data_IF_605327838673
#
_entry.id   IF_605327838673
#
_cell.length_a   1.000
_cell.length_b   1.000
_cell.length_c   1.000
_cell.angle_alpha   90.00
_cell.angle_beta   90.00
_cell.angle_gamma   90.00
#
_symmetry.space_group_name_H-M   'P 1'
#
loop_
_entity.id
_entity.type
_entity.pdbx_description
1 polymer ?
#
# COMPACT_ATOMS: atom_id res chain seq x y z
N UNK A 1 -6.54 9.41 21.31
CA UNK A 1 -6.02 8.07 20.77
C UNK A 1 -6.56 8.01 19.24
N UNK A 2 -6.02 8.95 18.46
CA UNK A 2 -6.43 8.82 17.42
C UNK A 2 -5.85 7.59 16.03
N UNK A 3 -6.54 6.35 16.48
CA UNK A 3 -5.83 5.68 14.77
C UNK A 3 -6.47 6.67 13.56
N UNK A 4 -5.35 7.25 12.92
CA UNK A 4 -5.20 7.51 12.23
C UNK A 4 -5.62 6.61 10.81
N UNK A 5 -6.65 6.65 10.37
CA UNK A 5 -7.28 5.56 9.35
C UNK A 5 -6.62 5.88 8.21
N UNK A 6 -5.87 4.37 7.76
CA UNK A 6 -5.05 4.76 7.19
C UNK A 6 -5.70 4.58 5.57
N UNK A 7 -5.40 5.71 4.88
CA UNK A 7 -5.57 6.25 4.15
C UNK A 7 -5.03 5.76 2.38
N UNK A 8 -5.37 4.54 2.11
CA UNK A 8 -5.36 4.28 0.53
C UNK A 8 -6.71 4.23 -0.01
N UNK A 9 -5.88 5.02 -1.67
CA UNK A 9 -6.40 5.42 -2.32
C UNK A 9 -7.68 4.16 -2.43
N UNK A 10 -9.21 4.38 -2.40
CA UNK A 10 -10.32 3.28 -2.04
C UNK A 10 -10.29 3.03 -3.83
N UNK A 11 -9.27 1.76 -4.61
CA UNK A 11 -9.23 1.11 -5.49
C UNK A 11 -10.67 0.68 -5.58
N UNK A 12 -11.97 0.95 -6.47
CA UNK A 12 -12.94 0.17 -6.30
C UNK A 12 -13.02 -0.46 -7.61
N UNK A 13 -13.38 -1.87 -8.18
CA UNK A 13 -13.41 -2.76 -9.23
C UNK A 13 -14.09 -1.37 -10.39
N UNK A 14 -14.07 -1.42 -11.08
CA UNK A 14 -14.31 0.03 -12.85
C UNK A 14 -13.72 1.11 -12.43
N UNK A 15 -13.30 1.92 -11.46
CA UNK A 15 -12.89 3.12 -11.05
C UNK A 15 -11.56 3.10 -12.23
N UNK A 16 -11.20 3.63 -12.88
CA UNK A 16 -10.00 4.11 -13.59
C UNK A 16 -9.45 4.98 -12.78
N UNK A 17 -7.64 5.31 -13.24
CA UNK A 17 -6.69 5.72 -12.60
C UNK A 17 -5.84 6.08 -13.43
N UNK A 18 -5.70 7.63 -12.69
CA UNK A 18 -4.56 8.92 -13.97
C UNK A 18 -3.35 8.70 -13.31
N UNK A 19 -2.26 7.58 -14.02
CA UNK A 19 -1.44 7.15 -14.04
C UNK A 19 0.03 8.71 -13.42
N UNK A 20 -0.51 9.56 -14.52
CA UNK A 20 0.23 11.10 -13.98
C UNK A 20 -0.11 12.09 -13.51
N UNK A 21 -1.22 11.86 -12.75
CA UNK A 21 -1.82 13.12 -11.81
C UNK A 21 -1.93 12.03 -10.26
N UNK A 22 -1.85 10.78 -10.22
CA UNK A 22 -2.22 10.07 -9.35
C UNK A 22 -3.64 10.20 -8.72
N UNK A 23 -4.83 10.66 -9.19
CA UNK A 23 -5.84 10.17 -9.25
C UNK A 23 -6.90 9.53 -9.87
N UNK A 24 -7.79 8.96 -8.97
CA UNK A 24 -9.10 8.81 -9.35
C UNK A 24 -9.82 9.46 -10.63
N UNK A 25 -10.46 8.35 -11.35
CA UNK A 25 -10.98 8.63 -12.81
C UNK A 25 -12.61 8.49 -12.77
N UNK A 26 -12.92 8.17 -13.99
CA UNK A 26 -14.17 7.64 -13.98
C UNK A 26 -14.53 6.35 -13.82
N UNK A 27 -15.76 5.79 -12.97
CA UNK A 27 -16.12 4.57 -12.99
C UNK A 27 -16.66 4.13 -14.33
N UNK A 28 -16.09 2.53 -14.92
CA UNK A 28 -16.67 1.88 -16.29
C UNK A 28 -17.41 0.88 -16.23
N UNK A 29 -17.79 0.54 -14.55
CA UNK A 29 -18.82 -0.41 -14.96
C UNK A 29 -19.82 0.07 -14.44
N UNK A 30 -21.37 -0.84 -14.84
CA UNK A 30 -22.85 -0.60 -14.32
C UNK A 30 -22.86 0.04 -13.01
N UNK A 31 -23.85 0.56 -12.39
CA UNK A 31 -24.01 0.69 -11.39
C UNK A 31 -24.65 -0.61 -10.63
N UNK A 32 -25.02 -1.43 -11.62
CA UNK A 32 -25.66 -2.43 -10.97
C UNK A 32 -24.60 -3.56 -10.67
N UNK A 33 -23.48 -3.48 -11.84
CA UNK A 33 -22.44 -4.46 -11.13
C UNK A 33 -21.78 -4.23 -9.92
N UNK A 34 -21.61 -2.79 -9.39
CA UNK A 34 -21.29 -2.68 -8.46
C UNK A 34 -22.25 -2.70 -7.42
N UNK A 35 -23.43 -2.30 -6.90
CA UNK A 35 -24.07 -3.29 -6.00
C UNK A 35 -24.39 -4.34 -6.09
N UNK A 36 -24.15 -5.03 -7.34
CA UNK A 36 -24.07 -6.60 -6.68
C UNK A 36 -23.03 -7.92 -7.29
N UNK A 37 -21.67 -7.08 -6.56
CA UNK A 37 -20.30 -7.93 -7.06
C UNK A 37 -20.53 -9.14 -6.89
N UNK A 38 -19.65 -10.12 -8.13
CA UNK A 38 -19.36 -11.53 -7.69
C UNK A 38 -18.09 -11.36 -6.58
N UNK A 39 -18.44 -11.86 -5.05
CA UNK A 39 -17.40 -12.25 -4.07
C UNK A 39 -16.58 -13.43 -4.45
N UNK A 40 -15.55 -12.86 -4.38
CA UNK A 40 -14.41 -14.30 -4.47
C UNK A 40 -14.30 -14.82 -2.77
N UNK A 41 -14.44 -15.74 -2.48
CA UNK A 41 -14.32 -16.32 -0.53
C UNK A 41 -13.15 -16.53 -0.63
N UNK A 42 -11.92 -16.01 -0.75
CA UNK A 42 -10.99 -16.64 -0.41
C UNK A 42 -10.19 -16.29 0.60
N UNK A 43 -10.16 -16.34 1.68
CA UNK A 43 -9.27 -16.12 2.94
C UNK A 43 -7.72 -16.87 2.79
N UNK A 44 -7.11 -16.33 3.25
CA UNK A 44 -5.19 -16.47 3.43
C UNK A 44 -4.71 -15.40 4.65
N UNK A 45 -4.18 -16.14 5.63
CA UNK A 45 -3.54 -15.39 6.25
C UNK A 45 -1.81 -15.81 6.38
N UNK A 46 -0.67 -14.98 6.10
CA UNK A 46 0.25 -15.20 5.99
C UNK A 46 1.52 -14.11 7.09
N UNK A 47 2.49 -14.56 7.44
CA UNK A 47 2.71 -13.63 8.71
C UNK A 47 4.34 -13.82 7.86
N UNK A 48 4.90 -12.55 8.29
CA UNK A 48 6.91 -12.87 7.61
C UNK A 48 6.95 -11.77 8.63
N UNK A 49 9.03 -12.45 9.16
CA UNK A 49 9.51 -11.35 10.13
C UNK A 49 10.56 -11.20 8.84
N UNK A 50 11.37 -9.70 9.22
CA UNK A 50 12.36 -9.90 8.39
C UNK A 50 13.16 -8.58 9.27
N UNK A 51 14.56 -8.54 9.31
CA UNK A 51 15.52 -7.68 10.16
C UNK A 51 15.74 -6.80 9.18
N UNK A 52 15.39 -5.54 9.15
CA UNK A 52 15.85 -4.75 8.09
C UNK A 52 17.04 -3.36 8.28
N UNK A 53 17.93 -3.59 7.72
CA UNK A 53 19.00 -2.60 8.02
C UNK A 53 19.84 -1.25 6.92
N UNK A 54 18.72 -2.20 5.72
CA UNK A 54 18.90 -0.83 4.78
C UNK A 54 17.39 -0.60 4.19
N UNK A 55 17.18 0.20 3.32
CA UNK A 55 15.55 0.77 2.51
C UNK A 55 15.47 -0.11 1.56
N UNK A 56 16.56 -1.20 1.21
CA UNK A 56 16.11 -2.11 0.07
C UNK A 56 15.67 -3.01 0.70
N UNK A 57 15.96 -3.37 2.15
CA UNK A 57 15.51 -4.23 3.02
C UNK A 57 13.69 -4.34 3.10
N UNK A 58 13.43 -3.01 3.29
CA UNK A 58 11.86 -2.19 3.39
C UNK A 58 11.19 -2.48 2.44
N UNK A 59 11.90 -2.42 0.81
CA UNK A 59 11.36 -2.35 -0.22
C UNK A 59 11.16 -3.83 -0.88
N UNK A 60 11.73 -5.00 -0.25
CA UNK A 60 11.74 -6.38 -0.19
C UNK A 60 10.30 -6.62 0.28
N UNK A 61 10.64 -6.59 1.57
CA UNK A 61 9.78 -7.20 2.60
C UNK A 61 8.16 -6.73 2.32
N UNK A 62 8.10 -4.94 1.75
CA UNK A 62 6.57 -4.89 1.22
C UNK A 62 6.26 -4.93 0.25
N UNK A 63 7.27 -5.42 -0.81
CA UNK A 63 6.93 -5.58 -2.35
C UNK A 63 6.18 -4.60 -2.61
N UNK A 64 6.98 -3.88 -2.69
CA UNK A 64 7.54 -2.24 -3.38
C UNK A 64 8.13 -2.42 -4.30
N UNK A 65 7.76 -2.00 -5.78
CA UNK A 65 8.26 -1.62 -7.08
C UNK A 65 9.13 -0.36 -6.55
N UNK A 66 9.95 -0.12 -7.96
CA UNK A 66 10.88 0.65 -7.84
C UNK A 66 10.73 2.13 -7.47
N UNK A 67 9.51 2.56 -8.65
CA UNK A 67 8.50 3.65 -8.78
C UNK A 67 7.41 3.87 -7.57
N UNK A 68 6.85 2.84 -7.21
CA UNK A 68 6.12 3.23 -5.99
C UNK A 68 6.82 3.98 -5.13
N UNK A 69 7.99 3.41 -4.76
CA UNK A 69 9.30 3.40 -3.64
C UNK A 69 9.10 4.99 -3.99
N UNK A 70 9.58 5.66 -5.25
CA UNK A 70 10.37 6.87 -6.08
C UNK A 70 8.44 7.81 -5.79
N UNK A 71 7.86 7.63 -6.04
CA UNK A 71 6.71 8.36 -6.00
C UNK A 71 6.11 8.70 -3.90
N UNK A 72 6.57 7.73 -3.27
CA UNK A 72 6.19 7.62 -2.14
C UNK A 72 7.36 8.82 -1.33
N UNK A 73 8.67 8.50 -2.00
CA UNK A 73 9.65 9.17 -1.16
C UNK A 73 9.54 10.74 -1.74
N UNK A 74 9.26 11.15 -3.11
CA UNK A 74 8.66 12.36 -3.61
C UNK A 74 7.68 12.83 -3.21
N UNK A 75 6.72 12.30 -2.03
CA UNK A 75 5.87 12.65 -1.58
C UNK A 75 4.33 12.69 -2.64
N UNK A 76 4.28 12.35 -3.72
CA UNK A 76 3.66 12.30 -5.01
C UNK A 76 2.54 11.83 -4.59
N UNK A 77 2.48 10.36 -3.80
CA UNK A 77 2.04 9.57 -3.40
C UNK A 77 1.08 9.60 -1.94
N UNK A 78 0.85 10.44 -1.14
CA UNK A 78 0.49 9.84 0.31
C UNK A 78 -0.38 8.55 0.66
N UNK A 79 0.79 8.03 0.99
CA UNK A 79 0.11 6.36 1.68
C UNK A 79 0.34 6.37 3.13
N UNK A 80 -0.51 6.27 3.99
CA UNK A 80 -0.69 6.22 5.45
C UNK A 80 -0.22 4.21 6.13
N UNK A 81 0.29 4.21 6.66
CA UNK A 81 0.72 3.54 7.57
C UNK A 81 1.57 2.83 6.96
N UNK A 82 2.02 1.62 5.86
CA UNK A 82 2.99 0.77 5.67
C UNK A 82 4.26 1.68 4.99
N UNK A 83 3.28 2.98 4.26
CA UNK A 83 3.81 4.20 3.33
C UNK A 83 4.97 5.06 4.29
N UNK A 84 3.85 5.26 5.46
CA UNK A 84 4.76 6.18 6.19
C UNK A 84 6.17 5.37 6.64
N UNK A 85 6.23 4.32 6.95
CA UNK A 85 6.99 3.35 7.60
C UNK A 85 8.50 3.48 6.73
N UNK A 86 7.80 3.10 5.20
CA UNK A 86 8.80 3.56 3.99
C UNK A 86 9.49 4.64 4.00
N UNK A 87 8.28 5.96 4.29
CA UNK A 87 9.34 6.93 4.03
C UNK A 87 10.15 7.23 5.08
N UNK A 88 9.90 7.00 6.50
CA UNK A 88 11.08 7.17 7.67
C UNK A 88 11.99 6.39 7.41
N UNK A 89 12.04 5.00 6.90
CA UNK A 89 13.16 3.97 6.76
C UNK A 89 13.73 4.52 5.46
N UNK A 90 13.79 4.91 4.66
CA UNK A 90 14.42 5.61 3.83
C UNK A 90 15.40 6.92 4.12
N UNK A 91 14.92 7.55 5.49
CA UNK A 91 15.57 8.70 5.76
C UNK A 91 16.46 8.70 6.60
N UNK A 92 16.02 7.32 7.51
CA UNK A 92 17.27 6.78 8.74
C UNK A 92 18.23 6.21 8.30
N UNK A 93 18.89 6.43 8.72
CA UNK A 93 20.33 5.62 8.71
C UNK A 93 21.22 5.38 10.20
N UNK A 94 21.76 4.18 10.29
CA UNK A 94 22.70 3.46 11.21
C UNK A 94 21.32 2.69 12.37
N UNK A 95 19.96 2.51 12.10
CA UNK A 95 18.74 1.85 12.51
C UNK A 95 18.83 0.35 12.38
N UNK A 96 18.76 -0.64 13.47
CA UNK A 96 18.71 -1.79 13.28
C UNK A 96 17.01 -1.82 13.79
N UNK A 97 16.27 -2.12 12.73
CA UNK A 97 14.56 -2.30 12.92
C UNK A 97 13.94 -4.06 12.47
N UNK A 98 13.08 -3.99 14.06
CA UNK A 98 12.63 -6.18 13.10
C UNK A 98 11.14 -5.54 12.54
N UNK A 99 10.92 -5.98 11.63
CA UNK A 99 9.73 -6.02 10.73
C UNK A 99 8.79 -7.14 10.63
N UNK A 100 7.50 -7.06 11.28
CA UNK A 100 6.72 -7.98 10.96
C UNK A 100 5.35 -7.58 9.98
N UNK A 101 5.60 -8.16 9.14
CA UNK A 101 4.23 -8.42 7.95
C UNK A 101 3.51 -8.86 8.00
N UNK A 102 2.16 -8.69 8.49
CA UNK A 102 1.03 -9.72 8.69
C UNK A 102 0.18 -9.30 7.09
N UNK A 103 -0.06 -10.15 6.40
CA UNK A 103 -1.08 -10.28 5.00
C UNK A 103 -2.09 -11.02 5.49
N UNK A 104 -3.53 -10.49 5.49
CA UNK A 104 -4.27 -11.60 5.14
C UNK A 104 -5.63 -10.46 3.95
N UNK A 105 -6.21 -11.67 4.16
CA UNK A 105 -7.35 -11.25 2.68
C UNK A 105 -8.60 -11.50 3.28
N UNK A 106 -9.36 -11.22 3.07
CA UNK A 106 -11.02 -11.77 3.94
C UNK A 106 -12.00 -10.97 3.22
#
# INVERSE_FOLDING_TARGET
MLIRMMYVLPMILGRTYDVKKNTVGVDIFSMEDIETPRVTEESFYRSSLKTVETSSDVKEILEINGDLSLNIKAGTLAISGIGSYVKSALQTQNSLDILIKVRFRT
#
